data_IF_856178687925
#
_entry.id   IF_856178687925
#
_cell.length_a   1.000
_cell.length_b   1.000
_cell.length_c   1.000
_cell.angle_alpha   90.00
_cell.angle_beta   90.00
_cell.angle_gamma   90.00
#
_symmetry.space_group_name_H-M   'P 1'
#
loop_
_entity.id
_entity.type
_entity.pdbx_description
1 polymer ?
#
# COMPACT_ATOMS: atom_id res chain seq x y z
N UNK A 1 -5.04 5.54 -9.13
CA UNK A 1 -4.42 5.71 -7.72
C UNK A 1 -5.18 7.13 -7.33
N UNK A 2 -5.44 6.80 -5.33
CA UNK A 2 -6.29 7.75 -4.91
C UNK A 2 -4.99 8.42 -3.69
N UNK A 3 -4.91 9.59 -3.57
CA UNK A 3 -4.49 10.18 -2.09
C UNK A 3 -5.12 10.28 -0.83
N UNK A 4 -4.49 9.65 0.27
CA UNK A 4 -5.54 8.66 1.13
C UNK A 4 -4.91 9.58 2.80
N UNK A 5 -6.21 10.71 3.16
CA UNK A 5 -5.52 11.66 3.79
C UNK A 5 -6.80 11.08 5.45
N UNK A 6 -6.38 10.27 6.53
CA UNK A 6 -7.38 10.46 7.48
C UNK A 6 -6.60 10.77 8.76
N UNK A 7 -7.54 11.04 9.76
CA UNK A 7 -7.03 10.50 11.18
C UNK A 7 -5.72 11.20 11.73
N UNK A 8 -5.36 11.14 12.95
CA UNK A 8 -4.13 11.31 13.17
C UNK A 8 -2.70 10.77 12.20
N UNK A 9 -1.33 11.69 12.38
CA UNK A 9 -0.38 10.86 10.99
C UNK A 9 -0.08 9.63 11.83
N UNK A 10 1.24 8.82 11.01
CA UNK A 10 1.57 7.43 11.62
C UNK A 10 2.50 7.92 12.28
N UNK A 11 2.97 7.24 13.38
CA UNK A 11 4.61 7.73 13.91
C UNK A 11 5.20 7.10 13.26
N UNK A 12 6.63 7.54 13.17
CA UNK A 12 8.17 7.18 11.96
C UNK A 12 7.74 7.42 10.47
N UNK A 13 8.58 6.56 9.83
CA UNK A 13 8.69 6.79 8.60
C UNK A 13 7.66 5.85 7.62
N UNK A 14 6.59 5.47 8.15
CA UNK A 14 6.12 4.20 7.02
C UNK A 14 4.83 4.54 7.20
N UNK A 15 3.90 4.99 5.99
CA UNK A 15 2.70 5.14 5.83
C UNK A 15 1.83 3.80 6.12
N UNK A 16 0.68 4.24 6.93
CA UNK A 16 0.21 2.58 7.37
C UNK A 16 -1.33 2.88 7.27
N UNK A 17 -1.63 3.78 6.69
CA UNK A 17 -3.01 3.91 5.85
C UNK A 17 -3.78 5.56 6.54
N UNK A 18 -2.84 5.96 6.93
CA UNK A 18 -3.51 7.37 7.24
C UNK A 18 -3.00 8.40 6.23
N UNK A 19 -1.71 8.20 5.69
CA UNK A 19 -1.00 9.18 4.83
C UNK A 19 -0.57 8.25 3.88
N UNK A 20 -1.50 8.13 2.84
CA UNK A 20 -0.94 7.03 2.16
C UNK A 20 -1.49 7.72 0.53
N UNK A 21 -0.36 7.23 -0.08
CA UNK A 21 -0.97 7.05 -1.81
C UNK A 21 -1.49 5.44 -1.65
N UNK A 22 -2.93 5.52 -2.22
CA UNK A 22 -3.18 4.16 -2.68
C UNK A 22 -3.47 3.93 -3.96
N UNK A 23 -3.27 2.86 -4.51
CA UNK A 23 -3.42 1.99 -5.86
C UNK A 23 -4.26 0.72 -5.84
N UNK A 24 -3.88 0.29 -7.19
CA UNK A 24 -4.45 -1.48 -7.60
C UNK A 24 -3.75 -2.61 -7.63
N UNK A 25 -2.98 -2.66 -6.70
CA UNK A 25 -1.87 -3.89 -6.62
C UNK A 25 -1.68 -5.10 -8.30
N UNK A 26 -2.99 -5.03 -8.98
CA UNK A 26 -2.63 -6.48 -9.87
C UNK A 26 -2.48 -5.62 -11.24
N UNK A 27 -1.92 -4.54 -11.89
CA UNK A 27 -1.28 -3.79 -12.40
C UNK A 27 0.32 -3.37 -12.44
N UNK A 28 0.95 -4.23 -13.19
CA UNK A 28 2.60 -3.63 -13.12
C UNK A 28 2.95 -2.43 -13.54
N UNK A 29 1.77 -1.95 -14.72
CA UNK A 29 1.87 -0.45 -15.04
C UNK A 29 1.37 1.07 -14.49
N UNK A 30 0.56 -0.02 -13.24
CA UNK A 30 -0.07 1.11 -12.42
C UNK A 30 1.16 1.35 -11.29
N UNK A 31 2.61 0.30 -11.00
CA UNK A 31 3.25 0.65 -9.82
C UNK A 31 4.58 1.12 -10.96
N UNK A 32 4.99 0.93 -11.92
CA UNK A 32 5.38 2.08 -13.08
C UNK A 32 5.06 3.29 -13.13
N UNK A 33 3.81 3.54 -13.24
CA UNK A 33 3.45 4.98 -13.18
C UNK A 33 3.55 5.71 -11.74
N UNK A 34 3.34 4.96 -10.83
CA UNK A 34 3.11 5.55 -9.62
C UNK A 34 5.31 5.54 -9.04
N UNK A 35 5.92 4.96 -9.66
CA UNK A 35 7.37 5.26 -9.93
C UNK A 35 7.60 6.35 -10.90
N UNK A 36 7.41 6.22 -11.97
CA UNK A 36 7.42 7.71 -12.45
C UNK A 36 7.20 8.84 -12.52
N UNK A 37 5.85 9.00 -11.70
CA UNK A 37 5.24 10.07 -11.65
C UNK A 37 5.74 10.44 -10.15
N UNK A 38 5.25 10.08 -9.73
CA UNK A 38 5.28 10.11 -7.90
C UNK A 38 7.07 10.23 -7.24
N UNK A 39 7.73 8.87 -7.33
CA UNK A 39 8.39 8.53 -6.48
C UNK A 39 9.99 8.87 -6.93
N UNK A 40 9.63 9.00 -8.66
CA UNK A 40 11.53 8.82 -9.27
C UNK A 40 12.34 7.64 -8.62
N UNK A 41 11.46 6.80 -8.23
CA UNK A 41 12.69 5.66 -7.97
C UNK A 41 12.96 4.56 -8.75
N UNK A 42 13.99 3.81 -8.31
CA UNK A 42 14.59 2.79 -9.45
C UNK A 42 13.12 1.77 -9.86
N UNK A 43 12.86 1.33 -11.17
CA UNK A 43 11.81 0.33 -11.32
C UNK A 43 11.68 -1.02 -11.01
N UNK A 44 12.65 -1.25 -10.10
CA UNK A 44 12.80 -2.77 -9.51
C UNK A 44 12.64 -2.36 -7.85
N UNK A 45 12.20 -1.40 -7.28
CA UNK A 45 12.08 -1.07 -5.97
C UNK A 45 10.21 -1.44 -5.94
N UNK A 46 9.68 -2.43 -5.29
CA UNK A 46 8.46 -2.37 -5.75
C UNK A 46 7.86 -1.81 -4.19
N UNK A 47 6.54 -1.61 -4.39
CA UNK A 47 5.59 -0.84 -3.15
C UNK A 47 5.34 -1.88 -2.05
N UNK A 48 4.39 -1.39 -1.33
CA UNK A 48 4.55 -2.36 0.22
C UNK A 48 2.79 -2.89 0.19
N UNK A 49 2.20 -4.11 0.08
CA UNK A 49 0.91 -4.66 0.04
C UNK A 49 0.38 -3.46 1.33
N UNK A 50 -0.61 -3.50 1.56
CA UNK A 50 -1.67 -3.52 2.60
C UNK A 50 -3.00 -4.65 2.40
N UNK A 51 -3.18 -5.21 3.09
CA UNK A 51 -4.28 -6.58 3.21
C UNK A 51 -4.81 -6.65 4.50
N UNK A 52 -6.32 -7.20 4.43
CA UNK A 52 -6.62 -7.21 5.77
C UNK A 52 -6.50 -8.87 6.68
N UNK A 53 -6.25 -8.31 7.89
CA UNK A 53 -5.68 -9.72 9.04
C UNK A 53 -6.20 -10.83 8.50
N UNK A 54 -7.40 -10.84 8.52
CA UNK A 54 -8.14 -12.12 8.20
C UNK A 54 -8.04 -12.97 6.46
N UNK A 55 -7.44 -12.33 5.82
CA UNK A 55 -7.12 -12.65 4.22
C UNK A 55 -5.38 -12.80 4.27
N UNK A 56 -4.61 -13.18 5.32
CA UNK A 56 -3.13 -12.90 5.02
C UNK A 56 -2.73 -14.15 4.58
N UNK A 57 -3.37 -15.19 5.16
CA UNK A 57 -3.06 -16.64 4.33
C UNK A 57 -2.89 -16.84 3.32
N UNK A 58 -4.06 -16.29 2.93
CA UNK A 58 -4.68 -16.37 1.50
C UNK A 58 -3.45 -15.88 0.80
N UNK A 59 -2.46 -15.07 0.80
CA UNK A 59 -2.01 -14.22 -0.24
C UNK A 59 -0.17 -14.95 0.13
N UNK A 60 0.07 -14.74 1.25
CA UNK A 60 1.14 -14.39 1.65
C UNK A 60 1.47 -16.06 2.31
N UNK A 61 3.05 -16.63 2.27
CA UNK A 61 3.14 -17.48 3.35
C UNK A 61 3.83 -16.88 4.77
N UNK A 62 2.99 -16.29 5.39
CA UNK A 62 3.25 -15.69 6.92
C UNK A 62 1.60 -15.86 7.91
N UNK A 63 1.57 -16.21 8.85
CA UNK A 63 0.95 -16.98 9.85
C UNK A 63 1.00 -16.04 10.90
N UNK A 64 1.14 -15.02 10.81
CA UNK A 64 1.10 -13.89 12.33
C UNK A 64 0.95 -12.18 11.65
N UNK A 65 0.11 -11.89 12.34
CA UNK A 65 0.15 -9.89 11.80
C UNK A 65 1.24 -9.14 11.25
N UNK A 66 1.20 -8.38 11.26
CA UNK A 66 2.54 -7.37 10.36
C UNK A 66 2.04 -6.09 10.16
N UNK A 67 1.24 -5.58 11.23
CA UNK A 67 0.43 -3.84 11.01
C UNK A 67 2.10 -2.58 10.46
N UNK A 68 3.05 -2.92 11.04
CA UNK A 68 3.51 -1.78 10.68
C UNK A 68 4.66 -1.83 9.73
N UNK A 69 4.50 -3.12 8.67
CA UNK A 69 5.00 -3.00 7.47
C UNK A 69 7.00 -3.43 7.71
N UNK A 70 7.24 -4.28 8.81
CA UNK A 70 8.28 -4.46 9.39
C UNK A 70 8.72 -6.03 9.05
N UNK A 71 7.84 -6.91 7.96
CA UNK A 71 8.11 -8.22 7.38
C UNK A 71 8.22 -8.36 6.11
N UNK A 72 9.01 -8.95 5.72
CA UNK A 72 8.96 -9.26 4.29
C UNK A 72 8.41 -11.06 4.01
N UNK A 73 7.57 -11.26 3.12
CA UNK A 73 6.90 -12.58 3.25
C UNK A 73 6.91 -13.22 1.84
N UNK A 74 6.90 -14.39 1.68
CA UNK A 74 6.76 -14.91 -0.06
C UNK A 74 5.10 -14.82 -0.07
N UNK A 75 5.47 -14.32 -1.24
CA UNK A 75 3.49 -13.89 -2.01
C UNK A 75 3.19 -15.31 -2.70
N UNK A 76 2.11 -16.28 -1.99
CA UNK A 76 2.00 -17.49 -2.89
C UNK A 76 2.03 -17.63 -4.30
N UNK A 77 2.19 -18.13 -5.12
CA UNK A 77 2.49 -18.57 -6.05
C UNK A 77 1.19 -18.14 -6.98
N UNK A 78 0.12 -18.83 -6.31
CA UNK A 78 -1.62 -18.63 -7.27
C UNK A 78 -1.82 -17.06 -6.98
N UNK A 79 -1.27 -16.14 -6.02
CA UNK A 79 -1.46 -15.03 -5.90
C UNK A 79 -0.53 -14.01 -6.59
N UNK A 80 0.75 -14.57 -7.56
CA UNK A 80 1.16 -13.18 -7.71
C UNK A 80 0.91 -12.55 -8.84
N UNK A 81 -0.04 -13.27 -9.84
CA UNK A 81 -0.53 -12.49 -11.17
C UNK A 81 -1.37 -11.27 -10.47
N UNK A 82 -2.12 -11.75 -9.20
CA UNK A 82 -3.32 -10.30 -8.27
C UNK A 82 -2.08 -9.04 -7.93
N UNK A 83 -1.19 -9.79 -7.91
CA UNK A 83 0.12 -8.76 -6.80
C UNK A 83 1.29 -8.09 -7.59
N UNK A 84 1.30 -8.45 -8.93
CA UNK A 84 2.05 -7.66 -9.73
C UNK A 84 3.14 -6.48 -9.25
N UNK A 85 2.52 -5.68 -8.61
CA UNK A 85 3.09 -4.65 -8.67
C UNK A 85 3.69 -3.84 -7.59
N UNK A 86 3.01 -5.13 -6.27
CA UNK A 86 4.06 -4.89 -5.02
C UNK A 86 4.47 -6.44 -4.83
N UNK A 87 5.00 -7.11 -5.45
CA UNK A 87 5.86 -8.23 -5.40
C UNK A 87 7.02 -7.93 -5.98
N UNK A 88 8.13 -8.57 -5.74
CA UNK A 88 9.49 -8.37 -5.90
C UNK A 88 10.04 -9.42 -6.96
N UNK A 89 10.66 -9.08 -7.35
CA UNK A 89 11.43 -9.96 -8.77
C UNK A 89 11.87 -11.54 -7.79
N UNK A 90 12.38 -12.08 -6.32
CA UNK A 90 12.28 -12.48 -5.33
C UNK A 90 10.75 -13.68 -5.24
N UNK A 91 9.74 -13.14 -5.64
CA UNK A 91 8.20 -13.23 -5.60
C UNK A 91 8.13 -12.78 -3.75
N UNK A 92 8.39 -12.15 -3.19
CA UNK A 92 8.12 -11.49 -1.72
C UNK A 92 7.45 -10.17 -1.98
N UNK A 93 7.16 -10.11 -0.74
CA UNK A 93 6.80 -8.22 -0.53
C UNK A 93 6.68 -7.81 1.02
N UNK A 94 6.67 -6.43 1.31
CA UNK A 94 6.66 -6.16 2.50
C UNK A 94 5.39 -5.69 2.91
N UNK A 95 4.81 -6.68 3.76
CA UNK A 95 3.02 -6.58 3.87
C UNK A 95 2.85 -5.86 5.10
N UNK A 96 2.03 -5.36 5.01
CA UNK A 96 1.18 -4.65 6.00
C UNK A 96 -0.22 -5.53 6.13
N UNK A 97 -0.44 -5.99 7.48
CA UNK A 97 -2.14 -6.67 7.65
C UNK A 97 -2.61 -4.98 8.69
N UNK A 98 -3.92 -5.20 8.35
CA UNK A 98 -5.00 -4.50 8.85
C UNK A 98 -6.23 -4.82 9.64
N UNK A 99 -6.06 -4.84 10.73
CA UNK A 99 -7.07 -5.21 11.82
C UNK A 99 -8.13 -4.12 11.86
N UNK A 100 -9.48 -4.71 11.40
CA UNK A 100 -10.88 -3.53 11.59
C UNK A 100 -10.69 -2.66 12.69
N UNK A 101 -10.09 -3.38 14.45
CA UNK A 101 -9.77 -2.94 15.25
C UNK A 101 -8.65 -2.04 15.75
N UNK A 102 -7.53 -1.58 14.91
CA UNK A 102 -6.33 -1.12 14.60
C UNK A 102 -7.26 0.31 13.93
N UNK A 103 -7.37 -0.21 13.07
CA UNK A 103 -7.54 0.68 12.01
C UNK A 103 -9.04 0.79 11.05
N UNK A 104 -10.24 0.85 11.16
CA UNK A 104 -11.70 0.50 10.99
C UNK A 104 -11.92 0.94 9.85
N UNK A 105 -11.51 2.42 9.43
CA UNK A 105 -11.75 3.10 8.53
C UNK A 105 -10.61 2.68 7.17
N UNK A 106 -9.79 2.66 7.49
CA UNK A 106 -9.07 1.43 6.46
C UNK A 106 -9.20 0.18 6.30
N UNK A 107 -9.19 -0.68 6.99
CA UNK A 107 -10.41 -1.76 6.81
C UNK A 107 -11.15 -1.78 5.81
N UNK A 108 -12.09 -0.79 6.18
CA UNK A 108 -13.56 -0.70 5.48
C UNK A 108 -13.08 -0.49 4.22
N UNK A 109 -11.98 0.44 4.11
CA UNK A 109 -11.44 0.77 2.07
C UNK A 109 -10.91 -0.72 1.91
N UNK A 110 -10.19 -0.93 2.21
CA UNK A 110 -9.99 -2.93 1.77
C UNK A 110 -10.94 -3.89 1.42
N UNK A 111 -12.01 -3.44 2.45
CA UNK A 111 -13.49 -4.51 2.47
C UNK A 111 -13.85 -3.95 1.06
N UNK A 112 -14.18 -2.52 0.53
CA UNK A 112 -15.12 -2.04 -0.51
C UNK A 112 -14.40 -2.31 -1.64
N UNK A 113 -13.01 -2.75 -1.55
CA UNK A 113 -12.20 -2.72 -2.93
C UNK A 113 -12.00 -3.95 -2.98
N UNK A 114 -11.78 -4.84 -2.24
CA UNK A 114 -12.66 -6.73 -2.41
C UNK A 114 -13.57 -6.77 -2.83
N UNK A 115 -14.50 -5.92 -2.57
CA UNK A 115 -16.01 -6.69 -2.42
C UNK A 115 -16.35 -5.63 -4.63
N UNK A 116 -15.56 -5.13 -4.66
CA UNK A 116 -15.42 -4.43 -6.17
C UNK A 116 -14.69 -5.44 -7.57
N UNK A 117 -13.40 -5.59 -6.46
CA UNK A 117 -11.92 -6.43 -7.14
C UNK A 117 -11.98 -7.59 -7.07
N UNK A 118 -12.43 -8.37 -6.41
CA UNK A 118 -12.13 -9.70 -5.60
C UNK A 118 -11.12 -9.75 -4.86
N UNK A 119 -9.92 -8.54 -5.32
CA UNK A 119 -8.62 -8.54 -3.98
C UNK A 119 -8.68 -7.64 -3.45
N UNK A 120 -8.06 -8.38 -1.77
CA UNK A 120 -8.28 -7.83 -0.52
C UNK A 120 -6.72 -6.91 -0.21
N UNK A 121 -6.05 -6.36 -0.98
CA UNK A 121 -4.85 -5.82 -1.30
C UNK A 121 -4.98 -4.61 -1.67
N UNK A 122 -4.57 -3.35 -1.19
CA UNK A 122 -4.18 -2.27 -1.69
C UNK A 122 -2.36 -2.21 -1.30
N UNK A 123 -2.02 -1.59 -3.21
CA UNK A 123 -0.30 -0.83 -2.91
C UNK A 123 -0.43 0.06 -1.95
N UNK A 124 0.12 -0.07 -1.27
CA UNK A 124 0.39 1.32 -0.12
C UNK A 124 1.86 2.14 -0.16
N UNK A 125 2.09 3.59 -0.21
CA UNK A 125 3.32 3.95 -0.05
C UNK A 125 2.95 5.38 0.48
N UNK A 126 4.10 5.84 1.22
CA UNK A 126 4.21 7.15 1.69
C UNK A 126 3.75 8.13 0.34
N UNK A 127 2.68 9.32 1.72
CA UNK A 127 2.43 10.18 0.52
C UNK A 127 2.87 11.24 0.63
N UNK A 128 4.11 11.52 0.00
CA UNK A 128 5.50 12.58 -0.09
C UNK A 128 5.97 12.01 -1.50
N UNK A 129 6.44 13.14 -2.00
CA UNK A 129 7.63 13.49 -3.34
C UNK A 129 8.42 13.92 -2.23
N UNK A 130 9.46 12.91 -2.07
CA UNK A 130 11.32 13.92 -1.58
C UNK A 130 10.92 14.05 -0.43
N UNK A 131 9.68 14.83 0.19
CA UNK A 131 9.78 15.12 1.65
C UNK A 131 9.45 14.10 2.94
N UNK A 132 9.67 15.30 4.04
CA UNK A 132 8.73 14.36 5.09
C UNK A 132 7.17 14.05 4.87
N UNK A 133 6.90 12.67 5.62
CA UNK A 133 5.32 12.27 5.67
C UNK A 133 4.63 14.03 5.13
N UNK A 134 3.38 14.01 4.77
CA UNK A 134 2.99 15.01 5.03
C UNK A 134 1.54 15.36 6.26
N UNK A 135 1.80 16.11 7.61
CA UNK A 135 1.32 16.44 8.54
C UNK A 135 -0.13 17.39 8.54
N UNK A 136 -0.42 18.56 7.42
CA UNK A 136 -1.42 19.62 7.63
C UNK A 136 -2.24 19.37 6.38
N UNK A 137 -3.24 19.54 5.94
CA UNK A 137 -3.74 19.45 5.29
C UNK A 137 -4.26 20.73 4.46
N UNK A 138 -3.23 21.36 4.81
CA UNK A 138 -2.92 23.03 4.17
C UNK A 138 -1.99 23.41 2.88
N UNK A 139 -1.14 22.17 3.27
CA UNK A 139 0.14 22.17 2.12
C UNK A 139 -0.03 21.70 1.04
N UNK A 140 -1.00 22.13 0.18
CA UNK A 140 -0.98 22.16 -0.90
C UNK A 140 1.01 22.14 -1.23
N UNK A 141 0.95 20.71 -2.11
CA UNK A 141 2.70 20.34 -2.84
C UNK A 141 2.35 21.38 -3.73
N UNK A 142 3.74 22.54 -3.72
CA UNK A 142 3.73 23.38 -5.49
C UNK A 142 3.69 22.58 -5.95
N UNK A 143 4.33 21.53 -6.60
CA UNK A 143 4.55 20.24 -7.08
C UNK A 143 3.48 19.48 -7.86
N UNK A 144 2.28 19.66 -7.27
CA UNK A 144 1.09 18.76 -7.71
C UNK A 144 0.82 19.30 -9.09
N UNK A 145 0.40 18.81 -9.93
CA UNK A 145 -0.19 19.66 -11.60
C UNK A 145 -1.64 19.59 -10.93
N UNK A 146 -1.76 21.19 -11.34
CA UNK A 146 -3.30 21.61 -11.02
C UNK A 146 -3.80 20.70 -11.84
N UNK A 147 -5.65 20.42 -11.39
CA UNK A 147 -6.34 19.42 -12.45
C UNK A 147 -6.27 20.06 -13.40
#
# INVERSE_FOLDING_TARGET
MVAWFQGGAEFGPRALGNRSFLADPRSAEMGARINAKIKQREPFRPFAPSIKEERLAEYFDLHQPCPFMNIVAPVLEAKRHELAAVTHVDATARVQTVSRQANERFWLLLDAFEACSGVPVLLNTSFNIQEPIVNTPTRGDPHLPAQ
#
